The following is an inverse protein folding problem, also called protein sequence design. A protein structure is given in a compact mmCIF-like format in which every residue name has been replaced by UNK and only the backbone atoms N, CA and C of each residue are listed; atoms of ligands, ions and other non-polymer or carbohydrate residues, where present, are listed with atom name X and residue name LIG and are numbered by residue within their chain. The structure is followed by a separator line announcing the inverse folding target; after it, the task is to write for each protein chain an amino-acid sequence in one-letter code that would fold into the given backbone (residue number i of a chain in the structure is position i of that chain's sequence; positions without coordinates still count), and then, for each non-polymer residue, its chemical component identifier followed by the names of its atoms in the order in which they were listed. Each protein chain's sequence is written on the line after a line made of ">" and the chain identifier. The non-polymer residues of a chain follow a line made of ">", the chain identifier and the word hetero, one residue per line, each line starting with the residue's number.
data_IF_834673202384
#
_entry.id   IF_834673202384
#
_cell.length_a   1.000
_cell.length_b   1.000
_cell.length_c   1.000
_cell.angle_alpha   90.00
_cell.angle_beta   90.00
_cell.angle_gamma   90.00
#
_symmetry.space_group_name_H-M   'P 1'
#
loop_
_entity.id
_entity.type
_entity.pdbx_description
1 polymer ?
#
# COMPACT_ATOMS: atom_id res chain seq x y z
N UNK A 1 12.45 -22.28 20.93
CA UNK A 1 11.19 -21.59 20.22
C UNK A 1 11.77 -20.70 19.52
N UNK A 2 11.92 -20.11 18.19
CA UNK A 2 12.16 -18.79 17.60
C UNK A 2 11.18 -17.63 17.88
N UNK A 3 11.60 -16.39 18.10
CA UNK A 3 10.51 -15.04 18.48
C UNK A 3 10.09 -14.65 16.97
N UNK A 4 8.31 -14.79 17.18
CA UNK A 4 8.20 -14.37 15.94
C UNK A 4 9.01 -12.99 15.43
N UNK A 5 9.48 -12.76 13.97
CA UNK A 5 9.80 -12.05 13.79
C UNK A 5 8.60 -10.89 12.42
N UNK A 6 8.93 -9.40 12.14
CA UNK A 6 8.28 -8.60 11.30
C UNK A 6 7.47 -9.60 10.09
N UNK A 7 8.55 -10.17 9.33
CA UNK A 7 7.97 -11.30 8.36
C UNK A 7 6.89 -11.94 8.70
N UNK A 8 6.52 -12.55 9.98
CA UNK A 8 5.59 -13.42 10.30
C UNK A 8 4.26 -12.60 10.51
N UNK A 9 4.50 -11.30 10.22
CA UNK A 9 2.98 -10.24 10.62
C UNK A 9 3.04 -9.44 9.17
N UNK A 10 4.14 -9.29 8.37
CA UNK A 10 4.17 -8.54 6.89
C UNK A 10 2.80 -9.32 6.07
N UNK A 11 1.98 -10.53 5.59
CA UNK A 11 1.39 -10.92 5.09
C UNK A 11 2.07 -10.61 3.47
N UNK A 12 1.61 -11.28 2.49
CA UNK A 12 1.93 -11.92 1.25
C UNK A 12 2.07 -10.54 0.43
N UNK A 13 1.38 -9.50 0.45
CA UNK A 13 1.62 -8.05 -0.34
C UNK A 13 2.85 -7.21 0.00
N UNK A 14 3.32 -7.84 1.14
CA UNK A 14 4.89 -7.06 1.37
C UNK A 14 5.66 -8.42 0.87
N UNK A 15 5.72 -9.61 1.06
CA UNK A 15 6.90 -10.12 1.14
C UNK A 15 7.13 -11.03 -0.15
N UNK A 16 5.91 -10.98 -0.80
CA UNK A 16 5.66 -11.64 -2.47
C UNK A 16 6.19 -10.86 -3.22
N UNK A 17 7.28 -11.33 -4.67
CA UNK A 17 8.03 -10.76 -5.58
C UNK A 17 6.92 -9.89 -6.26
N UNK A 18 5.66 -10.07 -6.74
CA UNK A 18 4.70 -9.85 -7.62
C UNK A 18 3.35 -9.86 -7.03
N UNK A 19 2.54 -8.66 -7.85
CA UNK A 19 1.40 -8.07 -7.59
C UNK A 19 0.51 -9.05 -8.28
N UNK A 20 -1.05 -9.12 -7.57
CA UNK A 20 -1.80 -9.67 -8.05
C UNK A 20 -2.63 -10.40 -9.50
N UNK A 21 -1.75 -9.66 -10.30
CA UNK A 21 -1.67 -9.93 -11.86
C UNK A 21 -0.13 -10.89 -12.61
N UNK A 22 0.43 -11.16 -11.47
CA UNK A 22 1.87 -11.51 -11.66
C UNK A 22 3.03 -10.53 -12.40
N UNK A 23 2.97 -8.95 -12.10
CA UNK A 23 3.99 -8.20 -12.62
C UNK A 23 4.63 -8.02 -11.37
N UNK A 24 5.83 -7.57 -11.62
CA UNK A 24 7.07 -7.77 -10.66
C UNK A 24 6.75 -6.39 -10.06
N UNK A 25 7.00 -6.27 -8.70
CA UNK A 25 6.73 -5.78 -7.90
C UNK A 25 8.09 -4.64 -7.46
N UNK A 26 8.79 -3.80 -8.16
CA UNK A 26 9.99 -3.15 -8.04
C UNK A 26 9.73 -2.58 -6.47
N UNK A 27 9.09 -1.79 -5.81
CA UNK A 27 8.42 -0.91 -4.90
C UNK A 27 9.57 -1.81 -3.91
N UNK A 28 10.25 -1.40 -2.92
CA UNK A 28 11.35 -2.04 -2.16
C UNK A 28 10.50 -2.64 -1.02
N UNK A 29 10.95 -3.73 -0.31
CA UNK A 29 10.23 -4.10 0.91
C UNK A 29 9.83 -3.72 2.00
N UNK A 30 10.68 -2.41 2.34
CA UNK A 30 10.89 -1.85 3.50
C UNK A 30 9.85 -0.84 3.22
N UNK A 31 10.28 -0.51 2.12
CA UNK A 31 8.70 0.88 1.72
C UNK A 31 7.37 0.18 1.64
N UNK A 32 7.38 -0.88 1.33
CA UNK A 32 6.05 -1.85 1.44
C UNK A 32 5.48 -1.95 3.02
N UNK A 33 6.44 -2.16 3.60
CA UNK A 33 6.40 -2.28 5.16
C UNK A 33 6.39 -1.14 5.82
N UNK A 34 6.39 0.40 5.34
CA UNK A 34 6.03 1.65 6.02
C UNK A 34 4.78 1.70 5.72
N UNK A 35 4.41 1.11 4.30
CA UNK A 35 3.01 1.45 4.42
C UNK A 35 1.72 0.51 4.88
N UNK A 36 2.27 -1.32 5.65
CA UNK A 36 1.35 -1.44 6.27
C UNK A 36 1.43 -1.31 7.76
N UNK A 37 3.07 -0.76 8.43
CA UNK A 37 2.70 0.22 9.25
C UNK A 37 1.57 1.77 9.32
N UNK A 38 1.79 1.83 8.45
CA UNK A 38 0.57 3.61 7.98
C UNK A 38 -0.66 2.93 8.14
N UNK A 39 -0.86 1.47 7.62
CA UNK A 39 -2.38 0.85 7.35
C UNK A 39 -2.65 0.43 8.91
N UNK A 40 -1.87 -0.14 9.80
CA UNK A 40 -2.00 -0.46 11.05
C UNK A 40 -2.34 0.57 11.84
N UNK A 41 -1.30 1.65 11.53
CA UNK A 41 -1.82 2.92 12.85
C UNK A 41 -3.06 3.99 12.28
N UNK A 42 -3.18 3.85 11.22
CA UNK A 42 -4.88 4.27 10.91
C UNK A 42 -5.89 3.97 11.05
N UNK A 43 -5.64 2.30 11.66
CA UNK A 43 -6.72 1.82 11.83
C UNK A 43 -6.99 1.87 13.67
N UNK A 44 -5.57 1.21 14.42
CA UNK A 44 -5.30 0.67 15.34
C UNK A 44 -4.95 2.26 16.17
N UNK A 45 -4.68 3.45 15.64
CA UNK A 45 -4.17 4.19 16.74
C UNK A 45 -5.23 4.92 17.96
N UNK A 46 -5.02 4.70 19.00
CA UNK A 46 -5.71 4.71 20.06
C UNK A 46 -5.08 6.30 21.03
N UNK A 47 -3.70 6.96 21.10
CA UNK A 47 -3.42 8.20 21.15
C UNK A 47 -3.26 9.27 20.24
N UNK A 48 -3.45 10.24 20.76
CA UNK A 48 -2.76 11.35 19.61
C UNK A 48 -1.21 11.76 18.84
N UNK A 49 -0.73 11.06 20.06
CA UNK A 49 0.88 11.11 19.08
C UNK A 49 0.87 9.63 17.99
N UNK A 50 -0.21 8.92 18.22
CA UNK A 50 -0.09 7.77 17.17
C UNK A 50 -0.78 8.37 16.28
N UNK A 51 -1.64 9.29 16.36
CA UNK A 51 -2.90 9.75 15.03
C UNK A 51 -1.92 11.10 14.33
N UNK A 52 -1.15 11.34 15.18
CA UNK A 52 -0.22 12.60 14.49
C UNK A 52 0.83 11.79 13.83
N UNK A 53 1.44 10.76 14.64
CA UNK A 53 2.40 9.87 13.97
C UNK A 53 2.12 9.31 12.06
N UNK A 54 0.95 8.85 12.38
CA UNK A 54 0.04 8.26 11.39
C UNK A 54 -0.07 9.17 10.10
N UNK A 55 -0.18 10.23 10.47
CA UNK A 55 -0.57 11.47 9.92
C UNK A 55 0.56 11.88 8.77
N UNK A 56 1.42 12.07 9.69
CA UNK A 56 2.98 12.50 8.97
C UNK A 56 3.63 11.14 8.42
N UNK A 57 3.07 10.28 8.43
CA UNK A 57 4.03 9.05 7.53
C UNK A 57 3.44 9.01 6.51
N UNK A 58 1.76 8.84 6.52
CA UNK A 58 0.98 9.38 5.31
C UNK A 58 1.32 9.95 4.55
N UNK A 59 1.45 11.20 4.59
CA UNK A 59 1.83 12.02 3.65
C UNK A 59 2.97 11.98 3.48
N UNK A 60 4.07 11.49 3.86
CA UNK A 60 5.38 11.39 3.20
C UNK A 60 5.41 10.31 2.26
N UNK A 61 4.83 9.14 2.54
CA UNK A 61 4.76 8.22 1.49
C UNK A 61 3.58 8.27 0.69
N UNK A 62 2.84 9.32 0.24
CA UNK A 62 1.93 9.77 -0.75
C UNK A 62 2.97 10.55 -1.43
N UNK A 63 3.49 11.40 -0.79
CA UNK A 63 4.62 12.15 -1.60
C UNK A 63 5.64 12.18 -2.20
N UNK A 64 5.78 10.84 -1.51
CA UNK A 64 7.53 10.00 -2.11
C UNK A 64 6.61 8.75 -3.01
N UNK A 65 5.91 8.48 -3.24
CA UNK A 65 5.39 7.22 -3.60
C UNK A 65 5.74 6.91 -5.54
N UNK A 66 6.67 5.75 -5.51
CA UNK A 66 6.91 5.75 -6.78
C UNK A 66 5.89 4.74 -7.67
N UNK A 67 4.76 4.91 -7.01
CA UNK A 67 3.46 4.07 -7.61
C UNK A 67 3.18 2.65 -8.64
N UNK A 68 2.95 1.72 -7.71
CA UNK A 68 2.87 0.86 -8.73
C UNK A 68 1.08 0.42 -9.25
N UNK A 69 0.80 0.83 -10.17
CA UNK A 69 -0.62 0.73 -10.46
C UNK A 69 -1.06 -0.60 -11.02
N UNK A 70 -2.18 -1.28 -10.60
CA UNK A 70 -3.15 -2.22 -11.52
C UNK A 70 -4.27 -1.50 -11.98
N UNK A 71 -4.26 -2.45 -12.90
CA UNK A 71 -5.21 -1.91 -14.08
C UNK A 71 -6.51 -2.85 -13.90
N UNK A 72 -7.68 -2.18 -13.89
CA UNK A 72 -8.91 -2.32 -13.63
C UNK A 72 -9.69 -2.08 -15.07
N UNK A 73 -10.55 -3.19 -15.53
CA UNK A 73 -11.40 -2.79 -16.47
C UNK A 73 -12.56 -2.55 -16.04
N UNK A 74 -13.17 -1.43 -17.08
CA UNK A 74 -14.81 -1.21 -17.43
C UNK A 74 -15.26 -1.76 -16.65
N UNK A 75 -16.18 -1.90 -15.64
CA UNK A 75 -18.12 -2.37 -15.36
C UNK A 75 -18.89 -1.47 -15.32
N UNK A 76 -20.04 -2.03 -14.89
CA UNK A 76 -20.98 -0.83 -14.78
C UNK A 76 -21.39 0.28 -14.01
N UNK A 77 -20.17 0.16 -13.25
CA UNK A 77 -20.60 1.21 -12.31
C UNK A 77 -19.03 2.24 -12.49
N UNK A 78 -17.87 2.11 -13.24
CA UNK A 78 -16.85 2.49 -13.30
C UNK A 78 -16.04 2.52 -14.27
N UNK A 79 -15.53 3.52 -14.90
CA UNK A 79 -14.79 3.24 -16.41
C UNK A 79 -13.52 2.27 -16.57
N UNK A 80 -13.02 2.19 -17.07
CA UNK A 80 -11.33 2.07 -17.01
C UNK A 80 -10.60 2.13 -16.23
N UNK A 81 -9.68 2.15 -15.40
CA UNK A 81 -8.76 2.96 -14.68
C UNK A 81 -7.77 2.23 -14.25
N UNK A 82 -6.75 2.61 -13.84
CA UNK A 82 -5.28 2.49 -12.75
C UNK A 82 -5.54 2.99 -11.37
N UNK A 83 -5.21 1.92 -10.14
CA UNK A 83 -5.44 2.51 -8.99
C UNK A 83 -3.79 1.79 -8.67
N UNK A 84 -3.24 2.36 -7.85
CA UNK A 84 -1.94 2.18 -7.20
C UNK A 84 -1.89 1.24 -5.88
N UNK A 85 -1.62 0.43 -5.86
CA UNK A 85 -1.59 -0.43 -4.81
C UNK A 85 -1.33 -0.23 -3.70
N UNK A 86 -0.56 1.18 -3.62
CA UNK A 86 0.22 1.63 -2.30
C UNK A 86 -0.43 2.78 -1.92
N UNK A 87 -0.53 3.99 -2.81
CA UNK A 87 -1.84 5.44 -2.17
C UNK A 87 -2.99 5.11 -2.26
N UNK A 88 -3.47 3.97 -3.00
CA UNK A 88 -4.73 3.95 -3.94
C UNK A 88 -5.38 5.25 -4.84
N UNK A 89 -4.62 6.23 -5.00
CA UNK A 89 -4.37 6.56 -5.81
C UNK A 89 -5.15 6.09 -7.21
N UNK A 90 -5.79 6.68 -8.39
CA UNK A 90 -6.80 6.84 -8.99
C UNK A 90 -6.43 7.32 -10.25
N UNK A 91 -6.22 6.70 -11.34
CA UNK A 91 -6.16 7.08 -12.80
C UNK A 91 -7.04 7.25 -13.68
N UNK A 92 -7.84 7.53 -13.82
CA UNK A 92 -8.89 7.11 -15.30
C UNK A 92 -8.26 7.47 -16.32
N UNK A 93 -8.79 5.91 -17.20
CA UNK A 93 -8.31 5.90 -18.51
C UNK A 93 -9.31 7.34 -19.22
N UNK A 94 -8.12 8.58 -20.23
CA UNK A 94 -8.54 9.08 -21.10
C UNK A 94 -9.17 8.18 -22.26
N UNK A 95 -10.62 8.60 -22.50
CA UNK A 95 -11.66 7.73 -23.28
C UNK A 95 -10.58 8.07 -25.00
#
# INVERSE_FOLDING_TARGET
>A
MTEPTWRDWAGRSITDPTDPNGRPIETPTDRRWLWRIETDLAVSATTDSQRRLAHLLREYLDETCEHHYLDYDADEAWDAHRQCLWCNHIEEGEQ
#
